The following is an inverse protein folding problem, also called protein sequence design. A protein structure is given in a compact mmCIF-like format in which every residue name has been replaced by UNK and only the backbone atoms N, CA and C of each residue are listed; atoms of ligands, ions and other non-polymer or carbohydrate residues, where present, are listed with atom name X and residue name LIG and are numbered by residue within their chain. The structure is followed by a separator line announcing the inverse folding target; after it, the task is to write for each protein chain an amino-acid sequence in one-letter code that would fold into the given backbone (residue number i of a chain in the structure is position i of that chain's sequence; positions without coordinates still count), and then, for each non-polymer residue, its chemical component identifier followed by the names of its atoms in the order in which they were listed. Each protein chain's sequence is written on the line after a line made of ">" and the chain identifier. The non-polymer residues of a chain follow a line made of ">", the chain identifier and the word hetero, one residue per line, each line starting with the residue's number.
data_IF_744755750192
#
_entry.id   IF_744755750192
#
_cell.length_a   1.000
_cell.length_b   1.000
_cell.length_c   1.000
_cell.angle_alpha   90.00
_cell.angle_beta   90.00
_cell.angle_gamma   90.00
#
_symmetry.space_group_name_H-M   'P 1'
#
loop_
_entity.id
_entity.type
_entity.pdbx_description
1 polymer ?
#
# COMPACT_ATOMS: atom_id res chain seq x y z
N UNK A 1 12.88 -0.50 -10.86
CA UNK A 1 12.12 0.45 -11.58
C UNK A 1 10.76 -0.25 -11.82
N UNK A 2 10.41 -0.82 -12.52
CA UNK A 2 9.10 -1.92 -12.52
C UNK A 2 8.32 -1.81 -11.84
N UNK A 3 8.75 -2.12 -10.61
CA UNK A 3 8.24 -1.91 -8.87
C UNK A 3 7.77 -0.82 -8.29
N UNK A 4 9.03 0.21 -8.50
CA UNK A 4 8.48 1.48 -8.47
C UNK A 4 7.10 2.21 -9.50
N UNK A 5 7.15 1.70 -10.54
CA UNK A 5 6.08 2.17 -11.83
C UNK A 5 4.82 1.73 -11.35
N UNK A 6 4.77 0.43 -10.87
CA UNK A 6 3.57 -0.21 -10.43
C UNK A 6 3.28 0.22 -9.08
N UNK A 7 4.02 0.58 -8.10
CA UNK A 7 3.78 1.39 -6.75
C UNK A 7 2.77 2.46 -6.70
N UNK A 8 3.63 3.44 -7.84
CA UNK A 8 2.69 4.21 -7.79
C UNK A 8 1.02 4.22 -8.71
N UNK A 9 0.96 3.71 -9.24
CA UNK A 9 -0.29 3.73 -10.61
C UNK A 9 -1.43 2.35 -9.65
N UNK A 10 -0.67 1.26 -8.79
CA UNK A 10 -1.41 0.46 -8.32
C UNK A 10 -0.92 -0.20 -7.20
N UNK A 11 -0.87 0.56 -6.19
CA UNK A 11 -0.56 0.07 -5.10
C UNK A 11 -0.50 -1.20 -4.35
N UNK A 12 -2.09 -1.93 -4.98
CA UNK A 12 -2.68 -2.76 -4.23
C UNK A 12 -2.04 -3.79 -4.84
N UNK A 13 -1.39 -3.97 -6.14
CA UNK A 13 -0.50 -5.03 -6.54
C UNK A 13 0.71 -5.42 -5.94
N UNK A 14 1.16 -4.12 -5.83
CA UNK A 14 2.52 -3.97 -4.74
C UNK A 14 2.51 -4.54 -3.47
N UNK A 15 1.08 -4.27 -2.99
CA UNK A 15 1.27 -4.81 -1.64
C UNK A 15 1.00 -6.27 -1.59
N UNK A 16 0.33 -6.88 -2.46
CA UNK A 16 -0.20 -8.73 -2.69
C UNK A 16 1.46 -9.02 -3.24
N UNK A 17 2.55 -8.53 -3.59
CA UNK A 17 3.92 -8.55 -3.83
C UNK A 17 4.28 -9.12 -2.45
N UNK A 18 4.35 -7.82 -1.75
CA UNK A 18 4.81 -8.18 -0.16
C UNK A 18 4.24 -9.26 0.95
N UNK A 19 2.87 -9.32 0.59
CA UNK A 19 2.52 -10.50 0.95
C UNK A 19 2.42 -11.85 0.54
N UNK A 20 2.83 -11.81 -0.71
CA UNK A 20 3.12 -13.35 -0.81
C UNK A 20 4.28 -14.03 -1.15
N UNK A 21 5.39 -12.70 -0.76
CA UNK A 21 6.93 -12.91 0.04
C UNK A 21 7.21 -13.05 1.18
N UNK A 22 6.27 -12.80 2.50
CA UNK A 22 6.08 -12.60 3.76
C UNK A 22 7.03 -11.41 4.13
N UNK A 23 7.13 -10.70 3.37
CA UNK A 23 8.46 -9.60 3.37
C UNK A 23 8.27 -8.30 3.10
N UNK A 24 8.56 -6.82 3.39
CA UNK A 24 7.81 -6.27 3.35
C UNK A 24 9.47 -4.94 2.58
N UNK A 25 10.60 -6.01 2.24
CA UNK A 25 11.30 -5.31 1.40
C UNK A 25 11.90 -6.83 1.09
N UNK A 26 11.18 -7.41 0.18
CA UNK A 26 12.17 -8.79 -0.91
C UNK A 26 12.86 -8.84 -1.48
N UNK A 27 13.53 -7.40 -2.12
CA UNK A 27 14.42 -7.68 -2.86
C UNK A 27 15.79 -7.07 -2.01
N UNK A 28 17.19 -7.53 -1.92
CA UNK A 28 18.54 -7.25 -1.78
C UNK A 28 18.67 -5.91 -2.22
N UNK A 29 18.77 -4.58 -1.08
CA UNK A 29 19.35 -3.43 -2.07
C UNK A 29 18.13 -2.80 -2.28
N UNK A 30 16.67 -2.96 -2.10
CA UNK A 30 15.79 -2.08 -2.27
C UNK A 30 15.71 -1.25 -1.19
N UNK A 31 16.12 -1.45 -0.04
CA UNK A 31 16.18 -0.51 1.24
C UNK A 31 17.49 -1.06 2.01
N UNK A 32 17.39 0.03 3.03
CA UNK A 32 18.87 0.25 3.56
C UNK A 32 18.83 -0.98 4.51
N UNK A 33 19.65 -1.80 4.46
CA UNK A 33 19.82 -2.90 5.69
C UNK A 33 20.81 -2.47 6.69
N UNK A 34 20.12 -3.27 8.03
CA UNK A 34 20.71 -3.16 9.06
C UNK A 34 20.81 -4.65 9.65
N UNK A 35 22.52 -4.51 9.73
CA UNK A 35 22.89 -5.76 10.91
C UNK A 35 22.03 -6.37 12.06
N UNK A 36 20.57 -6.78 11.68
CA UNK A 36 20.13 -7.66 12.90
C UNK A 36 20.36 -9.31 13.16
N UNK A 37 19.99 -9.65 14.30
CA UNK A 37 20.04 -11.11 14.20
C UNK A 37 19.04 -11.56 13.64
N UNK A 38 17.86 -10.84 13.75
CA UNK A 38 16.55 -11.06 13.05
C UNK A 38 16.44 -10.06 11.61
N UNK A 39 15.68 -11.20 10.68
CA UNK A 39 15.02 -9.92 9.77
C UNK A 39 13.53 -9.46 9.85
N UNK A 40 13.81 -8.10 10.81
CA UNK A 40 12.52 -7.58 11.48
C UNK A 40 11.40 -7.03 10.24
N UNK A 41 11.81 -7.04 8.71
CA UNK A 41 10.93 -6.62 7.75
C UNK A 41 10.25 -8.35 7.37
N UNK A 42 10.46 -9.12 8.05
CA UNK A 42 9.39 -10.57 7.59
C UNK A 42 8.22 -10.39 8.37
N UNK A 43 7.37 -10.80 7.54
CA UNK A 43 5.55 -10.13 8.14
C UNK A 43 5.58 -12.04 9.04
N UNK A 44 6.04 -12.03 10.30
CA UNK A 44 5.69 -13.75 10.82
C UNK A 44 4.61 -14.11 10.64
N UNK A 45 3.38 -12.84 11.13
CA UNK A 45 2.31 -13.06 11.56
C UNK A 45 1.46 -12.46 10.62
N UNK A 46 0.69 -13.55 9.42
CA UNK A 46 -0.13 -13.08 8.23
C UNK A 46 -1.17 -12.23 9.25
N UNK A 47 -1.10 -11.02 8.56
CA UNK A 47 -2.44 -9.98 8.91
C UNK A 47 -3.79 -10.38 8.33
N UNK A 48 -4.84 -9.97 9.09
CA UNK A 48 -6.07 -10.00 8.25
C UNK A 48 -6.31 -8.73 7.47
N UNK A 49 -5.69 -7.67 7.92
CA UNK A 49 -6.08 -6.87 7.18
C UNK A 49 -5.15 -6.10 7.11
N UNK A 50 -4.07 -5.42 5.73
CA UNK A 50 -3.07 -4.77 5.66
C UNK A 50 -3.13 -3.87 4.97
N UNK A 51 -2.47 -2.39 5.55
CA UNK A 51 -2.76 -0.96 5.10
C UNK A 51 -1.32 -0.56 4.54
N UNK A 52 -1.45 0.20 3.64
CA UNK A 52 -0.33 1.14 3.16
C UNK A 52 -0.70 2.72 3.12
N UNK A 53 0.27 3.40 3.03
CA UNK A 53 0.03 4.82 2.27
C UNK A 53 1.11 5.63 1.49
N UNK A 54 1.60 6.36 1.37
CA UNK A 54 2.33 7.40 0.93
C UNK A 54 2.32 7.14 -1.16
N UNK A 55 1.37 6.47 -1.72
CA UNK A 55 1.50 6.53 -3.07
C UNK A 55 0.19 7.88 -3.39
N UNK A 56 -0.86 8.18 -2.02
CA UNK A 56 -1.58 9.12 -2.53
C UNK A 56 -2.71 8.35 -3.68
N UNK A 57 -2.88 6.82 -3.33
CA UNK A 57 -4.02 6.09 -4.13
C UNK A 57 -4.91 5.56 -3.46
N UNK A 58 -6.13 5.69 -3.70
CA UNK A 58 -6.87 4.87 -2.62
C UNK A 58 -7.10 3.29 -3.64
N UNK A 59 -6.69 2.36 -2.71
CA UNK A 59 -6.89 1.29 -3.48
C UNK A 59 -7.12 -0.05 -2.70
N UNK A 60 -8.28 -1.12 -2.65
CA UNK A 60 -8.78 -1.93 -2.25
C UNK A 60 -8.52 -3.20 -2.94
N UNK A 61 -8.34 -4.40 -2.04
CA UNK A 61 -8.06 -5.37 -2.51
C UNK A 61 -8.10 -6.46 -2.07
N UNK A 62 -8.48 -7.97 -2.10
CA UNK A 62 -8.13 -9.18 -1.49
C UNK A 62 -7.30 -10.14 -1.93
N UNK A 63 -6.36 -10.36 -1.04
CA UNK A 63 -5.17 -11.81 -1.84
C UNK A 63 -5.14 -12.79 -0.21
N UNK A 64 -5.78 -14.33 -0.48
CA UNK A 64 -6.28 -15.08 0.62
C UNK A 64 -6.69 -14.67 1.59
N UNK A 65 -7.49 -14.34 1.68
CA UNK A 65 -8.59 -13.39 2.62
C UNK A 65 -8.05 -12.36 3.48
N UNK A 66 -6.71 -11.55 3.09
CA UNK A 66 -6.39 -10.48 3.71
C UNK A 66 -6.65 -9.59 2.63
N UNK A 67 -7.53 -8.49 3.65
CA UNK A 67 -8.01 -7.49 2.93
C UNK A 67 -6.97 -5.87 2.99
N UNK A 68 -6.74 -5.82 1.72
CA UNK A 68 -5.34 -4.42 1.46
C UNK A 68 -5.92 -3.13 1.11
N UNK A 69 -5.78 -2.36 2.06
CA UNK A 69 -5.83 -0.96 1.86
C UNK A 69 -4.68 -0.18 1.54
N UNK A 70 -4.82 0.57 0.20
CA UNK A 70 -3.43 1.72 -0.32
C UNK A 70 -4.55 3.00 0.39
N UNK A 71 -4.68 3.93 1.07
CA UNK A 71 -4.75 4.99 1.79
C UNK A 71 -4.48 6.09 0.77
N UNK A 72 -5.59 6.91 0.46
CA UNK A 72 -5.42 8.40 -0.16
C UNK A 72 -4.52 9.10 0.63
N UNK A 73 -4.91 10.38 0.78
CA UNK A 73 -4.25 11.75 1.11
C UNK A 73 -5.17 12.82 1.06
N UNK A 74 -4.89 13.55 2.01
CA UNK A 74 -6.13 15.18 1.72
C UNK A 74 -5.18 15.81 0.85
N UNK A 75 -3.99 16.47 0.58
CA UNK A 75 -3.86 16.78 -0.56
C UNK A 75 -3.81 16.36 -2.20
N UNK A 76 -4.23 17.79 -2.47
CA UNK A 76 -4.70 17.54 -4.09
C UNK A 76 -3.05 17.44 -4.69
N UNK A 77 -2.96 17.47 -6.10
CA UNK A 77 -1.67 17.45 -6.60
C UNK A 77 -0.76 18.42 -6.51
N UNK A 78 0.64 17.52 -5.61
CA UNK A 78 1.48 18.94 -5.49
C UNK A 78 2.36 19.33 -6.79
N UNK A 79 3.21 20.23 -7.05
CA UNK A 79 3.91 20.43 -8.24
C UNK A 79 4.95 19.47 -8.33
N UNK A 80 5.31 18.75 -7.40
CA UNK A 80 6.48 17.24 -7.49
C UNK A 80 5.41 16.06 -8.21
N UNK A 81 4.29 15.86 -7.70
CA UNK A 81 3.50 14.94 -8.55
C UNK A 81 3.41 15.46 -9.57
N UNK A 82 2.92 16.25 -10.44
CA UNK A 82 2.80 16.92 -11.30
C UNK A 82 3.87 16.87 -12.47
N UNK A 83 4.99 17.13 -12.09
CA UNK A 83 6.77 16.83 -12.71
C UNK A 83 6.57 15.52 -12.89
N UNK A 84 6.00 14.72 -11.92
CA UNK A 84 6.50 13.31 -12.10
C UNK A 84 5.04 12.36 -12.70
N UNK A 85 4.34 13.02 -13.24
CA UNK A 85 3.03 12.35 -13.90
C UNK A 85 2.48 12.04 -13.15
N UNK A 86 2.25 11.96 -11.62
CA UNK A 86 1.30 11.34 -10.63
C UNK A 86 -0.16 12.17 -10.70
N UNK A 87 -1.12 11.52 -10.33
CA UNK A 87 -2.25 12.00 -10.07
C UNK A 87 -2.86 11.31 -8.87
N UNK A 88 -3.31 12.11 -7.64
CA UNK A 88 -3.75 11.56 -6.19
C UNK A 88 -4.96 11.45 -6.52
N UNK A 89 -5.28 10.61 -5.86
CA UNK A 89 -6.53 9.90 -5.35
C UNK A 89 -7.18 10.65 -4.10
N UNK A 90 -7.24 11.73 -3.81
CA UNK A 90 -7.31 13.19 -2.70
C UNK A 90 -8.55 13.19 -2.25
N UNK A 91 -8.70 12.67 -0.79
CA UNK A 91 -10.14 12.94 0.20
C UNK A 91 -10.95 11.73 0.01
N UNK A 92 -10.37 10.18 -0.03
CA UNK A 92 -11.02 9.29 0.21
C UNK A 92 -10.75 8.18 1.05
N UNK A 93 -11.58 8.14 2.00
CA UNK A 93 -11.91 7.22 3.43
C UNK A 93 -12.34 6.12 3.18
N UNK A 94 -11.47 4.84 3.40
CA UNK A 94 -11.89 3.64 3.28
C UNK A 94 -12.82 3.41 4.44
N UNK A 95 -13.67 2.82 4.47
CA UNK A 95 -14.31 2.43 5.78
C UNK A 95 -14.16 1.34 6.13
N UNK A 96 -14.12 0.52 7.00
CA UNK A 96 -14.11 -1.19 7.07
C UNK A 96 -15.01 -1.40 8.05
N UNK A 97 -15.98 -2.65 7.75
CA UNK A 97 -17.04 -2.98 8.81
C UNK A 97 -16.22 -4.13 8.93
N UNK A 98 -15.37 -4.42 10.12
CA UNK A 98 -14.92 -5.55 10.78
C UNK A 98 -15.79 -6.70 10.43
N UNK A 99 -17.12 -7.02 11.02
CA UNK A 99 -17.74 -8.06 11.27
C UNK A 99 -18.05 -8.68 9.84
N UNK A 100 -18.24 -7.60 8.47
CA UNK A 100 -18.52 -8.41 7.50
C UNK A 100 -17.51 -8.32 6.65
N UNK A 101 -16.30 -7.50 7.14
CA UNK A 101 -15.45 -7.41 6.16
C UNK A 101 -15.05 -6.60 4.93
N UNK A 102 -16.29 -6.13 4.74
CA UNK A 102 -17.07 -5.17 3.89
C UNK A 102 -15.96 -3.36 3.86
N UNK A 103 -15.62 -3.08 2.68
CA UNK A 103 -15.35 -1.75 2.58
C UNK A 103 -16.10 -0.82 1.37
N UNK A 104 -16.25 0.22 2.32
CA UNK A 104 -16.90 1.57 1.80
C UNK A 104 -16.02 2.74 1.44
N UNK A 105 -15.72 3.26 0.29
CA UNK A 105 -14.94 4.26 0.44
C UNK A 105 -16.07 5.63 0.42
N UNK A 106 -15.85 6.70 1.35
CA UNK A 106 -16.36 7.81 1.65
C UNK A 106 -15.42 8.82 0.43
N UNK A 107 -16.10 9.62 0.11
CA UNK A 107 -15.38 10.06 -1.14
C UNK A 107 -15.79 11.83 -0.54
N UNK A 108 -15.01 12.88 -0.25
CA UNK A 108 -15.07 14.03 0.97
C UNK A 108 -14.73 15.18 -0.53
N UNK A 109 -14.15 14.54 -1.17
CA UNK A 109 -13.99 15.59 -2.39
C UNK A 109 -15.03 16.59 -2.49
#
# INVERSE_FOLDING_TARGET
>A
ELIKKKAMNSPEEIMKYLLKHRHLAPTYGSTQAYPHKEDRLMIKNVPDIFVSGHTHKCGISYYNNILIISTSCWEAMTPYQEKFGNEPDHCKVPMVNLKTRTVKILDFE
#
